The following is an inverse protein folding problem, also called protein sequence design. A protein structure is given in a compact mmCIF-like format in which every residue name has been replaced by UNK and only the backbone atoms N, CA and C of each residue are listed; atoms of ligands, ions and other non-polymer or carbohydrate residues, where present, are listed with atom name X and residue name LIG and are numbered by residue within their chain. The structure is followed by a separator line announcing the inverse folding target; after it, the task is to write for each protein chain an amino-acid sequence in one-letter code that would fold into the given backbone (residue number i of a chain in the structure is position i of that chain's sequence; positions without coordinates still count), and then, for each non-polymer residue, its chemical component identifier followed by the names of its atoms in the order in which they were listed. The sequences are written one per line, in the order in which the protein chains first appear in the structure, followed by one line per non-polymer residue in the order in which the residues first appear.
data_IF_840738613868
#
_entry.id   IF_840738613868
#
_cell.length_a   1.000
_cell.length_b   1.000
_cell.length_c   1.000
_cell.angle_alpha   90.00
_cell.angle_beta   90.00
_cell.angle_gamma   90.00
#
_symmetry.space_group_name_H-M   'P 1'
#
loop_
_entity.id
_entity.type
_entity.pdbx_description
1 polymer ?
#
# COMPACT_ATOMS: atom_id res chain seq x y z
N UNK A 1 -21.06 34.48 8.25
CA UNK A 1 -21.00 33.18 8.06
C UNK A 1 -19.02 32.81 7.94
N UNK A 2 -18.69 31.83 8.42
CA UNK A 2 -17.34 31.59 8.29
C UNK A 2 -17.53 30.31 7.92
N UNK A 3 -16.77 29.95 6.18
CA UNK A 3 -16.52 28.63 5.61
C UNK A 3 -15.12 28.61 5.87
N UNK A 4 -14.76 27.05 5.85
CA UNK A 4 -13.35 26.88 5.76
C UNK A 4 -13.41 25.75 4.83
N UNK A 5 -11.99 25.39 3.73
CA UNK A 5 -12.07 25.06 2.79
C UNK A 5 -10.44 24.38 2.82
N UNK A 6 -10.06 23.17 2.70
CA UNK A 6 -8.72 22.72 3.17
C UNK A 6 -9.00 21.83 1.84
N UNK A 7 -7.38 21.97 0.91
CA UNK A 7 -6.85 20.49 0.07
C UNK A 7 -5.97 19.66 0.61
N UNK A 8 -5.93 18.27 0.76
CA UNK A 8 -4.89 17.57 1.02
C UNK A 8 -3.91 17.45 -0.22
N UNK A 9 -3.12 18.05 -0.04
CA UNK A 9 -1.88 18.02 -1.40
C UNK A 9 -2.43 18.12 -3.04
N UNK A 10 -3.45 18.94 -2.80
CA UNK A 10 -4.42 19.20 -3.62
C UNK A 10 -4.60 21.42 -3.53
N UNK A 11 -4.43 21.91 -4.65
CA UNK A 11 -4.87 23.27 -4.09
C UNK A 11 -6.60 23.55 -4.27
N UNK A 12 -6.94 24.30 -3.35
CA UNK A 12 -8.01 24.62 -3.12
C UNK A 12 -8.99 25.21 -4.67
N UNK A 13 -8.00 26.04 -4.96
CA UNK A 13 -8.72 27.12 -6.17
C UNK A 13 -7.69 26.51 -7.61
N UNK A 14 -8.01 26.03 -8.93
CA UNK A 14 -7.56 25.96 -9.70
C UNK A 14 -6.92 27.02 -10.19
N UNK A 15 -6.93 28.60 -9.99
CA UNK A 15 -6.18 29.38 -10.24
C UNK A 15 -4.66 29.99 -9.71
N UNK A 16 -4.62 29.55 -8.05
CA UNK A 16 -3.52 29.13 -7.29
C UNK A 16 -3.25 27.95 -6.68
N UNK A 17 -2.38 27.18 -7.63
CA UNK A 17 -1.84 25.73 -7.14
C UNK A 17 -1.33 25.32 -5.85
N UNK A 18 -0.47 26.95 -5.23
CA UNK A 18 -0.12 26.93 -4.37
C UNK A 18 -0.95 26.86 -2.52
N UNK A 19 -2.54 27.68 -2.91
CA UNK A 19 -2.76 27.86 -1.49
C UNK A 19 -3.49 26.50 -1.36
N UNK A 20 -3.20 26.23 -0.16
CA UNK A 20 -3.78 24.48 0.60
C UNK A 20 -5.34 24.53 1.36
N UNK A 21 -5.23 25.98 2.04
CA UNK A 21 -6.00 25.76 3.00
C UNK A 21 -6.57 27.57 2.91
N UNK A 22 -7.97 28.01 3.07
CA UNK A 22 -8.81 29.45 2.76
C UNK A 22 -9.76 28.96 3.76
N UNK A 23 -10.08 30.70 4.50
CA UNK A 23 -11.12 31.01 5.04
C UNK A 23 -12.39 31.75 4.15
N UNK A 24 -13.69 31.17 4.16
CA UNK A 24 -14.26 32.43 3.21
C UNK A 24 -15.63 32.86 4.38
N UNK A 25 -15.24 34.60 4.44
CA UNK A 25 -15.84 35.00 5.80
C UNK A 25 -17.19 35.47 4.62
N UNK A 26 -18.21 35.17 4.65
CA UNK A 26 -19.55 35.59 4.51
C UNK A 26 -20.38 36.71 4.61
N UNK A 27 -20.19 38.12 4.78
CA UNK A 27 -20.87 38.85 5.21
C UNK A 27 -21.84 39.79 4.45
N UNK A 28 -22.59 40.01 4.75
CA UNK A 28 -23.89 40.87 4.23
C UNK A 28 -23.18 42.08 3.05
N UNK A 29 -21.84 42.54 3.44
CA UNK A 29 -21.43 43.54 2.24
C UNK A 29 -20.15 42.93 1.25
N UNK A 30 -19.64 41.76 2.04
CA UNK A 30 -18.36 41.64 0.49
C UNK A 30 -18.16 40.36 1.05
N UNK A 31 -17.54 39.19 0.03
CA UNK A 31 -17.38 37.94 0.62
C UNK A 31 -15.89 38.20 0.55
N UNK A 32 -15.19 38.02 2.13
CA UNK A 32 -13.62 38.09 1.99
C UNK A 32 -12.82 36.35 1.95
N UNK A 33 -12.20 36.59 0.88
CA UNK A 33 -11.33 35.24 1.26
C UNK A 33 -9.90 35.26 2.03
N UNK A 34 -9.63 34.75 3.21
CA UNK A 34 -8.53 34.63 3.49
C UNK A 34 -7.56 33.37 3.69
N UNK A 35 -6.37 33.68 3.42
CA UNK A 35 -5.83 32.47 3.46
C UNK A 35 -4.83 31.86 4.61
N UNK A 36 -4.71 30.87 4.75
CA UNK A 36 -4.58 29.75 6.36
C UNK A 36 -3.51 29.53 5.95
N UNK A 37 -3.04 28.91 4.96
CA UNK A 37 -1.99 27.98 4.68
C UNK A 37 -1.48 27.51 3.03
N UNK A 38 -0.51 27.39 3.11
CA UNK A 38 -0.23 27.38 1.26
C UNK A 38 0.44 25.64 1.32
N UNK A 39 0.50 24.93 0.29
CA UNK A 39 1.70 23.97 -0.20
C UNK A 39 2.75 23.56 0.46
N UNK A 40 3.36 24.97 -0.26
CA UNK A 40 5.09 24.79 -0.23
C UNK A 40 5.33 25.16 1.25
N UNK A 41 4.89 25.38 2.34
CA UNK A 41 5.22 25.01 3.73
C UNK A 41 4.44 23.80 4.26
N UNK A 42 4.42 22.86 4.29
CA UNK A 42 3.63 21.63 4.67
C UNK A 42 4.92 21.05 5.69
N UNK A 43 3.77 20.74 7.25
CA UNK A 43 5.11 20.13 8.03
C UNK A 43 3.86 18.80 8.55
N UNK A 44 4.48 17.74 8.22
CA UNK A 44 4.07 16.71 9.13
C UNK A 44 4.58 15.38 10.04
N UNK A 45 3.81 16.05 11.20
CA UNK A 45 4.13 14.88 12.47
C UNK A 45 3.31 14.09 12.77
N UNK A 46 3.71 12.65 12.37
CA UNK A 46 2.56 11.69 12.78
C UNK A 46 3.68 10.39 14.14
N UNK A 47 2.96 10.04 14.48
CA UNK A 47 3.07 9.23 15.53
C UNK A 47 2.39 7.68 15.76
N UNK A 48 2.77 6.51 14.86
CA UNK A 48 2.13 5.35 15.09
C UNK A 48 2.12 4.34 16.21
N UNK A 49 1.25 4.39 17.00
CA UNK A 49 1.39 3.37 18.44
C UNK A 49 -0.07 2.85 18.70
N UNK A 50 0.58 1.98 18.10
CA UNK A 50 -0.08 0.30 17.82
C UNK A 50 -1.43 0.40 17.03
N UNK A 51 -2.40 -0.40 16.68
CA UNK A 51 -3.56 0.42 15.63
C UNK A 51 -3.97 1.64 15.71
N UNK A 52 -3.53 2.45 16.43
CA UNK A 52 -4.51 4.38 16.78
C UNK A 52 -3.34 5.03 15.81
N UNK A 53 -2.89 5.21 14.88
CA UNK A 53 -2.16 6.36 14.12
C UNK A 53 -2.94 7.87 14.10
N UNK A 54 -2.15 8.57 14.50
CA UNK A 54 -2.56 10.16 14.31
C UNK A 54 -1.22 10.83 13.29
N UNK A 55 -1.72 11.57 12.24
CA UNK A 55 -0.88 12.39 11.39
C UNK A 55 -1.58 13.69 11.74
N UNK A 56 -0.53 14.80 12.08
CA UNK A 56 -1.08 15.78 12.19
C UNK A 56 -0.36 16.90 10.79
N UNK A 57 -0.72 17.25 10.29
CA UNK A 57 -0.25 18.36 9.05
C UNK A 57 -0.62 19.55 9.11
N UNK A 58 0.67 20.65 9.24
CA UNK A 58 0.41 21.71 9.09
C UNK A 58 0.51 22.17 8.01
N UNK A 59 -0.09 23.53 7.58
CA UNK A 59 0.64 24.21 6.25
C UNK A 59 0.37 25.51 6.80
N UNK A 60 1.81 26.09 6.72
CA UNK A 60 2.27 27.56 6.97
C UNK A 60 2.10 28.50 5.82
N UNK A 61 2.42 29.58 6.39
CA UNK A 61 2.64 30.68 4.89
C UNK A 61 1.40 31.49 4.98
N UNK A 62 0.46 31.18 5.94
CA UNK A 62 -0.83 32.72 5.49
C UNK A 62 -0.62 34.04 5.63
N UNK A 63 -2.10 34.48 5.42
CA UNK A 63 -1.69 35.47 5.38
C UNK A 63 -1.77 36.42 6.85
N UNK A 64 -0.98 37.54 6.96
CA UNK A 64 -0.54 38.30 8.41
C UNK A 64 -1.59 38.77 9.00
N UNK A 65 -1.74 38.16 10.25
CA UNK A 65 -3.07 38.89 11.52
C UNK A 65 -2.88 40.23 11.12
N UNK A 66 -4.40 41.15 11.61
CA UNK A 66 -4.47 42.27 11.35
C UNK A 66 -4.78 42.54 13.03
N UNK A 67 -3.21 43.27 13.67
CA UNK A 67 -3.68 43.63 15.34
C UNK A 67 -3.97 42.38 16.04
N UNK A 68 -3.75 41.56 15.94
CA UNK A 68 -3.60 40.25 16.70
C UNK A 68 -2.78 39.23 16.35
N UNK A 69 -2.42 38.25 17.83
CA UNK A 69 -1.25 37.32 17.45
C UNK A 69 0.24 37.46 16.57
N UNK A 70 0.40 39.01 17.22
CA UNK A 70 2.06 39.41 17.42
C UNK A 70 1.87 40.08 15.65
N UNK A 71 1.09 40.04 14.81
CA UNK A 71 1.27 40.25 13.16
C UNK A 71 1.66 39.19 12.60
N UNK A 72 2.05 37.77 13.52
CA UNK A 72 2.26 36.69 12.90
C UNK A 72 1.37 36.05 11.79
N UNK A 73 2.26 35.57 10.99
CA UNK A 73 1.80 34.55 9.89
C UNK A 73 0.66 33.63 9.97
N UNK A 74 -0.50 33.73 9.21
CA UNK A 74 -1.44 32.47 9.69
C UNK A 74 -1.32 30.96 9.30
N UNK A 75 -1.41 30.13 10.00
CA UNK A 75 -1.27 28.99 10.53
C UNK A 75 -2.46 28.07 10.46
N UNK A 76 -2.69 26.73 9.51
CA UNK A 76 -3.57 25.68 9.61
C UNK A 76 -3.23 24.27 10.14
N UNK A 77 -3.61 24.07 11.11
CA UNK A 77 -3.35 22.62 11.34
C UNK A 77 -4.48 21.50 11.18
N UNK A 78 -4.04 20.46 11.28
CA UNK A 78 -5.01 19.32 10.90
C UNK A 78 -4.60 18.00 10.86
N UNK A 79 -5.10 17.61 12.65
CA UNK A 79 -5.28 15.73 12.66
C UNK A 79 -6.09 14.97 11.89
N UNK A 80 -5.50 14.17 11.72
CA UNK A 80 -5.60 13.16 10.85
C UNK A 80 -5.78 11.97 12.04
N UNK A 81 -7.06 11.44 12.70
CA UNK A 81 -7.31 10.60 13.14
C UNK A 81 -7.53 8.99 12.50
N UNK A 82 -6.89 8.12 12.68
CA UNK A 82 -7.00 6.31 12.52
C UNK A 82 -8.56 6.17 12.72
N UNK A 83 -9.35 6.04 11.65
CA UNK A 83 -10.90 5.20 12.22
C UNK A 83 -11.14 4.65 10.66
N UNK A 84 -11.00 3.10 11.14
CA UNK A 84 -11.47 1.71 9.92
C UNK A 84 -12.61 1.85 9.14
N UNK A 85 -13.84 2.84 9.41
CA UNK A 85 -14.58 2.48 8.97
C UNK A 85 -15.01 2.96 8.15
N UNK A 86 -14.40 4.37 8.12
CA UNK A 86 -14.47 5.70 7.72
C UNK A 86 -13.37 6.31 6.51
N UNK A 87 -13.53 6.00 5.06
CA UNK A 87 -12.35 6.54 4.25
C UNK A 87 -12.31 7.85 3.89
N UNK A 88 -13.35 8.72 4.12
CA UNK A 88 -14.06 10.22 3.76
C UNK A 88 -14.57 10.70 5.42
N UNK A 89 -13.88 11.10 6.20
CA UNK A 89 -14.39 11.64 7.41
C UNK A 89 -14.91 13.31 6.77
N UNK A 90 -15.61 13.68 8.10
CA UNK A 90 -16.12 14.95 8.28
C UNK A 90 -14.96 15.78 8.68
N UNK A 91 -15.11 16.93 7.88
CA UNK A 91 -13.97 17.40 8.78
C UNK A 91 -14.53 18.32 9.99
N UNK A 92 -13.81 18.36 11.09
CA UNK A 92 -14.50 18.87 12.39
C UNK A 92 -13.84 20.18 12.79
N UNK A 93 -14.20 21.17 13.49
CA UNK A 93 -13.42 22.42 13.77
C UNK A 93 -13.44 22.21 15.27
N UNK A 94 -11.75 21.94 15.70
CA UNK A 94 -11.51 21.91 17.41
C UNK A 94 -11.69 22.73 17.80
N UNK A 95 -10.53 23.89 17.36
CA UNK A 95 -10.12 25.15 17.97
C UNK A 95 -10.22 26.41 16.76
N UNK A 96 -11.03 27.42 16.48
CA UNK A 96 -10.79 28.48 15.26
C UNK A 96 -10.21 29.52 16.48
N UNK A 97 -8.78 30.05 15.82
CA UNK A 97 -7.56 30.89 16.68
C UNK A 97 -8.94 31.51 17.40
N UNK A 98 -8.82 31.87 18.51
CA UNK A 98 -9.47 32.99 19.14
C UNK A 98 -8.56 34.12 19.84
N UNK A 99 -9.21 35.28 19.88
CA UNK A 99 -8.09 36.20 20.87
C UNK A 99 -8.54 35.92 22.14
N UNK A 100 -7.02 35.86 22.19
CA UNK A 100 -6.76 35.17 24.22
C UNK A 100 -5.75 33.79 23.97
N UNK A 101 -5.47 32.62 22.85
CA UNK A 101 -5.21 31.77 23.07
C UNK A 101 -3.47 32.10 23.04
N UNK A 102 -2.25 31.68 23.46
CA UNK A 102 -1.16 31.82 23.49
C UNK A 102 -0.69 31.46 21.78
N UNK A 103 -1.26 30.41 20.91
CA UNK A 103 -0.71 30.40 20.01
C UNK A 103 -1.79 30.60 18.82
N UNK A 104 -2.17 31.32 18.05
CA UNK A 104 -3.24 31.94 16.94
C UNK A 104 -3.11 30.82 15.66
N UNK A 105 -3.73 29.55 15.82
CA UNK A 105 -3.02 28.75 14.98
C UNK A 105 -5.29 28.21 15.02
N UNK A 106 -5.73 27.12 13.72
CA UNK A 106 -6.68 26.92 13.59
C UNK A 106 -6.62 25.05 13.10
N UNK A 107 -7.28 24.74 14.52
CA UNK A 107 -7.32 23.40 14.30
C UNK A 107 -8.06 22.14 14.38
N UNK A 108 -7.71 21.58 12.96
CA UNK A 108 -8.76 21.08 12.76
C UNK A 108 -8.88 19.66 12.76
N UNK A 109 -10.13 18.83 12.70
CA UNK A 109 -9.72 17.00 12.93
C UNK A 109 -10.85 16.08 11.83
N UNK A 110 -10.02 15.61 11.38
CA UNK A 110 -10.60 14.59 10.49
C UNK A 110 -10.18 13.34 10.84
N UNK A 111 -10.82 12.05 10.56
CA UNK A 111 -11.16 11.13 10.60
C UNK A 111 -11.03 10.49 9.03
N UNK A 112 -9.85 8.95 9.41
CA UNK A 112 -9.73 8.23 8.00
C UNK A 112 -8.97 6.79 8.48
N UNK A 113 -9.39 5.92 7.30
CA UNK A 113 -8.75 5.15 7.28
C UNK A 113 -7.41 4.88 6.79
N UNK A 114 -7.11 5.78 5.86
CA UNK A 114 -5.58 6.17 5.27
C UNK A 114 -4.29 5.83 6.05
N UNK A 115 -4.74 6.90 7.57
CA UNK A 115 -3.34 6.83 8.66
C UNK A 115 -3.49 5.76 9.41
N UNK A 116 -4.61 4.82 9.63
CA UNK A 116 -4.69 3.37 10.19
C UNK A 116 -3.44 2.58 9.65
N UNK A 117 -3.04 2.51 10.87
CA UNK A 117 -1.86 0.86 10.15
C UNK A 117 -2.54 -0.15 9.09
N UNK A 118 -1.88 -0.20 8.09
CA UNK A 118 -2.36 -1.11 7.34
C UNK A 118 -1.97 -3.46 7.97
N UNK A 119 -2.50 -2.99 9.07
CA UNK A 119 -1.95 -4.40 9.69
C UNK A 119 -3.49 -5.26 10.10
N UNK A 120 -4.30 -4.19 9.59
CA UNK A 120 -6.09 -4.42 10.17
C UNK A 120 -6.51 -4.64 8.41
N UNK A 121 -5.99 -4.50 6.88
CA UNK A 121 -6.89 -4.45 5.81
C UNK A 121 -6.24 -5.84 5.32
N UNK A 122 -5.61 -6.90 5.98
CA UNK A 122 -5.19 -8.01 5.91
C UNK A 122 -6.49 -9.16 6.34
N UNK A 123 -7.60 -8.68 6.62
CA UNK A 123 -8.65 -9.50 7.20
C UNK A 123 -9.36 -10.18 6.14
N UNK A 124 -9.76 -9.29 5.15
CA UNK A 124 -10.86 -9.77 3.95
C UNK A 124 -10.50 -10.25 2.44
N UNK A 125 -8.95 -10.20 2.32
CA UNK A 125 -8.67 -11.07 1.13
C UNK A 125 -7.12 -11.65 0.94
N UNK A 126 -6.67 -12.38 1.57
CA UNK A 126 -5.69 -12.89 2.38
C UNK A 126 -6.44 -14.41 2.43
N UNK A 127 -7.38 -14.74 1.24
CA UNK A 127 -7.33 -16.19 0.46
C UNK A 127 -6.02 -16.64 -0.19
N UNK A 128 -5.29 -18.27 0.02
CA UNK A 128 -4.22 -18.50 -0.55
C UNK A 128 -4.68 -18.47 -2.26
N UNK A 129 -3.35 -17.62 -2.89
CA UNK A 129 -3.28 -17.38 -3.78
C UNK A 129 -3.67 -18.46 -4.59
N UNK A 130 -4.84 -18.58 -5.88
CA UNK A 130 -4.90 -19.99 -6.47
C UNK A 130 -4.20 -21.02 -6.98
N UNK A 131 -2.95 -20.37 -7.27
CA UNK A 131 -1.69 -21.52 -7.43
C UNK A 131 -1.12 -21.78 -6.39
N UNK A 132 -1.49 -21.55 -5.26
CA UNK A 132 -0.77 -21.87 -3.65
C UNK A 132 -1.84 -22.97 -3.25
N UNK A 133 -3.04 -22.61 -3.34
CA UNK A 133 -3.97 -23.79 -3.75
C UNK A 133 -3.86 -25.32 -4.14
N UNK A 134 -3.91 -24.77 -5.62
CA UNK A 134 -3.34 -25.66 -6.98
C UNK A 134 -2.67 -26.43 -6.13
N UNK A 135 -1.35 -25.87 -6.06
CA UNK A 135 0.21 -26.51 -5.60
C UNK A 135 -0.55 -27.62 -4.04
N UNK A 136 -0.77 -26.79 -3.12
CA UNK A 136 -1.22 -27.50 -2.26
C UNK A 136 -2.07 -28.93 -2.22
N UNK A 137 -3.04 -28.56 -3.44
CA UNK A 137 -3.89 -30.47 -3.89
C UNK A 137 -3.52 -31.09 -4.72
N UNK A 138 -2.28 -30.42 -5.11
CA UNK A 138 -1.84 -31.65 -5.92
C UNK A 138 -0.33 -31.92 -5.45
N UNK A 139 0.41 -31.84 -4.26
CA UNK A 139 1.49 -32.45 -3.53
C UNK A 139 0.31 -33.22 -2.69
N UNK A 140 -0.38 -32.94 -2.04
CA UNK A 140 -1.26 -34.21 -1.00
C UNK A 140 -1.85 -35.14 -1.86
N UNK A 141 -2.50 -34.95 -3.12
CA UNK A 141 -3.05 -36.47 -3.54
C UNK A 141 -1.87 -37.15 -4.48
N UNK A 142 -0.47 -36.20 -4.76
CA UNK A 142 0.43 -37.05 -5.19
C UNK A 142 1.26 -37.87 -4.38
N UNK A 143 1.30 -36.70 -3.32
CA UNK A 143 2.19 -37.71 -1.90
C UNK A 143 1.63 -39.10 -1.56
N UNK A 144 0.45 -38.77 -1.14
CA UNK A 144 -0.93 -39.84 -1.19
C UNK A 144 -0.87 -41.18 -2.08
N UNK A 145 -0.88 -41.10 -3.13
CA UNK A 145 -0.37 -41.70 -4.48
C UNK A 145 1.27 -42.82 -4.34
N UNK A 146 1.99 -41.67 -4.09
CA UNK A 146 3.13 -42.35 -3.87
C UNK A 146 3.26 -43.05 -2.38
N UNK A 147 3.05 -43.16 -1.49
CA UNK A 147 2.58 -43.71 -0.36
C UNK A 147 2.10 -45.02 -0.48
N UNK A 148 1.16 -45.03 -1.04
CA UNK A 148 -0.10 -45.99 -1.04
C UNK A 148 0.44 -46.83 -2.02
N UNK A 149 1.06 -46.47 -2.72
CA UNK A 149 1.48 -47.25 -4.23
C UNK A 149 2.65 -47.71 -4.26
N UNK A 150 3.69 -47.14 -3.10
CA UNK A 150 4.50 -47.71 -2.63
C UNK A 150 5.00 -48.64 -1.96
N UNK A 151 3.97 -48.65 -0.77
CA UNK A 151 3.43 -49.71 0.24
C UNK A 151 2.86 -51.02 -0.31
N UNK A 152 1.84 -50.50 -1.64
CA UNK A 152 1.56 -51.77 -2.28
C UNK A 152 2.36 -52.57 -3.08
N UNK A 153 3.41 -51.61 -4.29
CA UNK A 153 4.57 -52.68 -4.78
C UNK A 153 5.83 -53.18 -3.71
N UNK A 154 5.53 -52.69 -2.41
CA UNK A 154 6.61 -53.06 -1.36
C UNK A 154 6.01 -54.40 -1.15
N UNK A 155 4.80 -54.66 -0.28
CA UNK A 155 4.28 -55.03 0.55
C UNK A 155 3.65 -56.80 -0.53
N UNK A 156 2.97 -56.14 -1.66
CA UNK A 156 2.07 -57.43 -2.36
C UNK A 156 2.91 -57.69 -3.04
N UNK A 157 3.46 -56.77 -3.92
CA UNK A 157 3.97 -57.58 -5.32
C UNK A 157 6.05 -57.51 -5.38
N UNK A 158 6.22 -56.94 -3.91
CA UNK A 158 7.68 -57.72 -3.48
C UNK A 158 8.70 -56.96 -3.96
N UNK A 159 8.42 -55.89 -5.06
CA UNK A 159 9.20 -55.34 -6.17
C UNK A 159 10.44 -54.72 -5.29
N UNK A 160 11.34 -54.39 -5.46
CA UNK A 160 12.84 -53.72 -4.88
C UNK A 160 13.55 -52.77 -6.45
N UNK A 161 13.97 -51.86 -5.61
CA UNK A 161 14.70 -50.78 -6.08
C UNK A 161 13.31 -49.37 -6.72
N UNK A 162 13.93 -49.24 -7.67
CA UNK A 162 13.37 -47.77 -8.58
C UNK A 162 11.49 -48.61 -8.90
N UNK A 163 11.62 -49.61 -9.02
CA UNK A 163 10.00 -50.32 -9.62
C UNK A 163 8.91 -50.24 -8.30
N UNK A 164 9.56 -50.24 -7.21
CA UNK A 164 8.94 -49.72 -6.49
C UNK A 164 7.93 -48.33 -5.99
N UNK A 165 8.46 -47.62 -7.11
CA UNK A 165 7.73 -46.04 -7.30
C UNK A 165 6.58 -46.55 -8.25
N UNK A 166 5.25 -46.01 -8.34
CA UNK A 166 4.43 -46.36 -9.14
C UNK A 166 4.57 -45.72 -10.83
N UNK A 167 4.36 -46.17 -12.09
CA UNK A 167 4.67 -44.93 -12.75
C UNK A 167 6.34 -44.27 -12.78
N UNK A 168 6.96 -44.86 -11.98
CA UNK A 168 8.43 -43.87 -11.99
C UNK A 168 9.05 -43.45 -13.66
N UNK A 169 8.56 -43.63 -14.40
CA UNK A 169 9.21 -43.07 -15.61
C UNK A 169 8.42 -41.84 -16.02
N UNK A 170 6.58 -41.74 -15.76
CA UNK A 170 6.35 -40.50 -15.68
C UNK A 170 6.99 -39.34 -14.98
N UNK A 171 7.19 -39.69 -13.36
CA UNK A 171 7.55 -38.88 -12.51
C UNK A 171 9.09 -38.64 -12.44
N UNK A 172 10.22 -39.25 -13.16
CA UNK A 172 11.64 -39.08 -13.95
C UNK A 172 11.33 -37.81 -14.73
N UNK A 173 10.53 -38.26 -15.92
CA UNK A 173 10.44 -37.15 -16.82
C UNK A 173 9.99 -35.78 -16.70
N UNK A 174 8.89 -35.79 -15.42
CA UNK A 174 8.35 -34.86 -14.95
C UNK A 174 9.59 -33.66 -13.92
N UNK A 175 10.13 -34.23 -13.28
CA UNK A 175 11.78 -33.76 -12.48
C UNK A 175 12.54 -33.48 -13.64
N UNK A 176 12.81 -34.18 -14.81
CA UNK A 176 14.10 -33.56 -16.17
C UNK A 176 12.93 -32.28 -16.22
N UNK A 177 11.42 -32.38 -17.10
CA UNK A 177 11.10 -30.57 -17.45
C UNK A 177 10.95 -29.63 -17.03
N UNK A 178 11.12 -29.87 -15.19
CA UNK A 178 11.35 -28.99 -14.28
C UNK A 178 12.35 -28.23 -13.80
N UNK A 179 13.42 -29.09 -14.03
CA UNK A 179 14.88 -29.00 -13.94
C UNK A 179 15.09 -27.76 -15.47
N UNK A 180 14.88 -28.82 -16.50
CA UNK A 180 15.36 -27.78 -17.95
C UNK A 180 14.57 -26.25 -17.72
N UNK A 181 13.02 -25.74 -16.70
CA UNK A 181 12.38 -25.12 -16.65
C UNK A 181 13.00 -24.26 -16.28
N UNK A 182 13.65 -24.64 -14.80
CA UNK A 182 14.48 -24.01 -13.84
C UNK A 182 16.31 -23.55 -14.68
N UNK A 183 16.50 -24.28 -15.31
CA UNK A 183 17.86 -23.96 -16.05
C UNK A 183 17.01 -22.84 -17.35
N UNK A 184 16.31 -22.74 -17.76
CA UNK A 184 15.93 -21.42 -18.70
C UNK A 184 15.71 -20.65 -18.50
N UNK A 185 14.91 -20.66 -16.79
CA UNK A 185 14.62 -19.33 -16.13
C UNK A 185 15.44 -18.76 -15.86
N UNK A 186 16.21 -19.85 -14.76
CA UNK A 186 17.72 -19.27 -13.83
C UNK A 186 18.93 -19.28 -14.73
N UNK A 187 19.05 -19.38 -15.52
CA UNK A 187 20.01 -19.32 -16.43
C UNK A 187 19.66 -18.76 -17.62
N UNK A 188 19.67 -17.05 -17.94
CA UNK A 188 19.59 -16.68 -18.88
C UNK A 188 20.65 -16.84 -20.12
N UNK A 189 20.17 -17.47 -21.39
CA UNK A 189 20.84 -17.67 -22.43
C UNK A 189 21.77 -16.62 -22.55
N UNK A 190 22.62 -16.03 -22.48
CA UNK A 190 23.67 -15.56 -22.91
C UNK A 190 24.78 -16.48 -23.61
N UNK A 191 24.21 -17.57 -23.93
CA UNK A 191 25.34 -18.21 -24.68
C UNK A 191 24.67 -18.22 -26.21
N UNK A 192 25.24 -17.72 -27.46
CA UNK A 192 25.22 -17.97 -28.67
C UNK A 192 24.93 -18.89 -29.26
N UNK A 193 23.73 -19.15 -30.06
CA UNK A 193 23.98 -20.05 -31.64
C UNK A 193 25.26 -20.76 -32.06
N UNK A 194 24.99 -21.67 -31.48
CA UNK A 194 25.87 -22.84 -32.04
C UNK A 194 25.02 -24.13 -32.35
N UNK A 195 24.24 -23.46 -33.47
CA UNK A 195 23.04 -24.55 -34.14
C UNK A 195 24.05 -24.32 -35.44
N UNK A 196 24.94 -24.88 -35.77
CA UNK A 196 25.58 -25.56 -36.77
C UNK A 196 27.35 -26.53 -37.24
N UNK A 197 27.56 -27.21 -36.48
CA UNK A 197 28.77 -28.11 -36.20
C UNK A 197 28.65 -29.33 -36.63
N UNK A 198 27.28 -29.63 -37.04
CA UNK A 198 27.52 -31.40 -37.21
C UNK A 198 26.60 -31.80 -38.50
N UNK A 199 27.68 -30.71 -39.44
CA UNK A 199 27.77 -31.26 -41.02
C UNK A 199 28.32 -31.19 -41.64
N UNK A 200 29.66 -31.36 -41.91
CA UNK A 200 30.65 -32.01 -42.67
C UNK A 200 32.09 -32.60 -41.98
N UNK A 201 31.88 -33.82 -42.28
CA UNK A 201 33.03 -34.79 -42.66
C UNK A 201 32.53 -35.03 -43.76
N UNK A 202 33.71 -35.59 -44.50
CA UNK A 202 33.92 -35.61 -45.83
C UNK A 202 34.74 -34.60 -46.73
N UNK A 203 36.04 -34.24 -46.31
CA UNK A 203 37.35 -34.93 -47.45
C UNK A 203 38.16 -35.17 -46.66
#
# INVERSE_FOLDING_TARGET
KNVYEIGVCTSVNKSAPLIGAVQHVIGDKANQTIVLGQLNATTLVGALLFAAGWTLVTYRSGDKYNGSCENSSRQVQFVVLCNPDEHHGSLQIASGGRTGETSCSYIFVLSSSVVCSKEKHEQHHRGLSGGAVFCILFFTVAGSYLLLGFMYKRIVVGAKGLEQIPNYSFWRDCGHLQADGCNYICRCQCDSVDEHRSYRDID
#
